data_IF_024972619171
#
_entry.id   IF_024972619171
#
_cell.length_a   1.000
_cell.length_b   1.000
_cell.length_c   1.000
_cell.angle_alpha   90.00
_cell.angle_beta   90.00
_cell.angle_gamma   90.00
#
_symmetry.space_group_name_H-M   'P 1'
#
loop_
_entity.id
_entity.type
_entity.pdbx_description
1 polymer ?
#
# COMPACT_ATOMS: atom_id res chain seq x y z
N UNK A 1 30.77 -28.87 20.03
CA UNK A 1 30.35 -30.10 19.36
C UNK A 1 28.83 -29.46 18.96
N UNK A 2 27.76 -29.80 19.64
CA UNK A 2 26.84 -29.90 19.06
C UNK A 2 26.57 -28.33 18.40
N UNK A 3 26.28 -26.97 19.46
CA UNK A 3 26.20 -25.92 18.36
C UNK A 3 26.94 -25.50 17.03
N UNK A 4 28.14 -25.74 17.07
CA UNK A 4 28.76 -26.24 15.58
C UNK A 4 28.50 -26.46 14.85
N UNK A 5 27.98 -27.70 15.20
CA UNK A 5 27.44 -28.56 14.06
C UNK A 5 26.31 -28.19 13.29
N UNK A 6 25.17 -27.31 14.73
CA UNK A 6 23.97 -26.77 14.49
C UNK A 6 24.49 -25.48 13.10
N UNK A 7 25.38 -24.46 13.57
CA UNK A 7 26.11 -23.54 12.79
C UNK A 7 26.47 -24.18 11.49
N UNK A 8 27.13 -25.22 11.25
CA UNK A 8 27.06 -25.76 10.10
C UNK A 8 26.10 -26.31 8.85
N UNK A 9 25.00 -26.78 9.53
CA UNK A 9 23.68 -27.00 8.99
C UNK A 9 23.27 -25.74 8.30
N UNK A 10 23.17 -24.66 9.76
CA UNK A 10 22.43 -23.95 9.79
C UNK A 10 22.69 -22.86 8.05
N UNK A 11 24.09 -23.00 8.38
CA UNK A 11 24.57 -22.60 6.40
C UNK A 11 24.29 -23.24 5.67
N UNK A 12 24.24 -24.41 5.84
CA UNK A 12 23.87 -24.84 4.11
C UNK A 12 21.99 -24.73 4.41
N UNK A 13 21.16 -24.57 5.23
CA UNK A 13 20.00 -23.35 4.78
C UNK A 13 19.92 -21.79 4.41
N UNK A 14 21.16 -21.71 4.98
CA UNK A 14 21.18 -19.77 4.58
C UNK A 14 21.63 -20.15 2.95
N UNK A 15 22.34 -21.10 1.95
CA UNK A 15 22.90 -21.14 1.16
C UNK A 15 21.80 -21.00 0.30
N UNK A 16 20.41 -22.16 0.97
CA UNK A 16 18.72 -22.33 0.45
C UNK A 16 18.12 -20.99 0.21
N UNK A 17 18.08 -20.64 1.05
CA UNK A 17 18.03 -18.75 1.31
C UNK A 17 18.47 -18.14 0.31
N UNK A 18 19.45 -18.07 0.20
CA UNK A 18 20.47 -17.11 -1.03
C UNK A 18 19.60 -17.29 -2.13
N UNK A 19 19.24 -18.84 -2.66
CA UNK A 19 18.63 -19.76 -4.03
C UNK A 19 17.66 -19.05 -3.91
N UNK A 20 16.95 -19.21 -3.32
CA UNK A 20 14.97 -18.51 -2.80
C UNK A 20 15.06 -16.29 -2.96
N UNK A 21 16.37 -15.73 -2.52
CA UNK A 21 16.45 -14.24 -2.85
C UNK A 21 16.86 -14.35 -4.24
N UNK A 22 17.22 -15.18 -5.07
CA UNK A 22 18.46 -14.91 -6.39
C UNK A 22 16.94 -14.99 -7.46
N UNK A 23 15.73 -16.08 -7.02
CA UNK A 23 14.64 -16.21 -7.61
C UNK A 23 13.71 -15.00 -7.15
N UNK A 24 13.79 -14.19 -6.16
CA UNK A 24 12.69 -13.09 -6.21
C UNK A 24 11.84 -13.45 -5.21
N UNK A 25 12.03 -14.46 -4.42
CA UNK A 25 11.18 -15.23 -3.11
C UNK A 25 11.51 -14.36 -1.97
N UNK A 26 10.83 -14.66 -0.92
CA UNK A 26 11.17 -14.09 0.30
C UNK A 26 12.68 -15.10 0.90
N UNK A 27 13.92 -14.94 1.31
CA UNK A 27 14.85 -15.70 1.24
C UNK A 27 14.90 -16.23 2.86
N UNK A 28 13.95 -17.24 2.69
CA UNK A 28 13.88 -18.55 3.87
C UNK A 28 14.48 -19.96 3.34
N UNK A 29 15.23 -20.58 4.06
CA UNK A 29 15.97 -22.51 3.61
C UNK A 29 15.99 -22.75 4.40
N UNK A 30 15.71 -24.09 3.92
CA UNK A 30 15.80 -25.16 5.16
C UNK A 30 16.52 -26.48 4.40
N UNK A 31 17.18 -27.36 5.94
CA UNK A 31 17.85 -28.53 5.12
C UNK A 31 17.30 -29.46 6.44
N UNK A 32 17.20 -30.59 5.76
CA UNK A 32 17.01 -32.33 6.55
C UNK A 32 17.84 -32.72 6.95
N UNK A 33 18.27 -32.94 7.98
CA UNK A 33 19.78 -33.62 8.56
C UNK A 33 19.03 -35.17 8.91
N UNK A 34 19.55 -36.25 8.23
CA UNK A 34 19.85 -37.34 8.40
C UNK A 34 21.37 -38.19 9.23
N UNK A 35 21.17 -39.03 10.41
CA UNK A 35 22.93 -39.44 10.36
C UNK A 35 24.14 -38.90 9.65
N UNK A 36 24.02 -37.47 9.93
CA UNK A 36 24.70 -36.56 10.18
C UNK A 36 25.10 -35.92 8.47
N UNK A 37 24.34 -36.40 7.40
CA UNK A 37 24.03 -35.97 6.14
C UNK A 37 23.17 -35.14 5.87
N UNK A 38 22.97 -34.24 5.01
CA UNK A 38 21.66 -33.40 4.39
C UNK A 38 20.79 -34.96 3.33
N UNK A 39 19.79 -35.11 3.46
CA UNK A 39 19.21 -35.81 3.17
C UNK A 39 17.76 -35.51 2.22
N UNK A 40 17.94 -34.05 2.58
CA UNK A 40 16.79 -32.83 1.26
C UNK A 40 16.85 -31.45 1.66
N UNK A 41 16.83 -30.62 0.85
CA UNK A 41 16.86 -29.11 0.77
C UNK A 41 15.57 -28.61 0.21
N UNK A 42 15.17 -27.11 0.84
CA UNK A 42 14.00 -26.60 0.50
C UNK A 42 14.51 -24.89 0.79
N UNK A 43 13.82 -24.24 -0.05
CA UNK A 43 13.90 -23.06 -0.22
C UNK A 43 12.06 -22.30 -0.70
N UNK A 44 12.13 -20.92 -0.19
CA UNK A 44 10.83 -20.58 -0.65
C UNK A 44 10.38 -20.65 -1.98
N UNK A 45 9.77 -21.02 -2.29
CA UNK A 45 8.86 -20.94 -4.01
C UNK A 45 7.35 -20.31 -4.21
N UNK A 46 6.59 -19.74 -3.14
CA UNK A 46 5.23 -19.59 -3.48
C UNK A 46 4.73 -18.45 -4.40
N UNK A 47 5.74 -17.96 -4.81
CA UNK A 47 5.61 -16.72 -6.20
C UNK A 47 5.27 -17.67 -7.41
N UNK A 48 6.63 -18.48 -7.44
CA UNK A 48 7.11 -19.28 -8.75
C UNK A 48 6.15 -20.43 -8.33
N UNK A 49 5.95 -20.78 -7.90
CA UNK A 49 5.29 -22.03 -7.74
C UNK A 49 3.70 -22.09 -7.67
N UNK A 50 3.57 -20.41 -7.85
CA UNK A 50 1.85 -20.27 -7.52
C UNK A 50 1.05 -21.48 -6.46
N UNK A 51 1.64 -21.28 -5.26
CA UNK A 51 1.71 -22.60 -3.96
C UNK A 51 1.65 -22.25 -2.84
N UNK A 52 0.87 -21.31 -2.13
CA UNK A 52 0.69 -21.21 -0.62
C UNK A 52 1.32 -21.83 0.39
N UNK A 53 1.73 -22.61 0.06
CA UNK A 53 2.34 -23.81 0.86
C UNK A 53 3.87 -23.82 0.62
N UNK A 54 4.07 -23.48 -0.52
CA UNK A 54 5.80 -23.66 -1.24
C UNK A 54 6.44 -23.07 0.25
N UNK A 55 6.92 -23.19 1.22
CA UNK A 55 7.78 -22.81 2.30
C UNK A 55 8.99 -23.62 2.17
N UNK A 56 10.34 -22.68 2.50
CA UNK A 56 11.43 -23.76 2.40
C UNK A 56 11.37 -25.46 3.27
N UNK A 57 10.63 -25.14 4.47
CA UNK A 57 10.29 -26.49 5.81
C UNK A 57 9.57 -27.31 4.80
N UNK A 58 8.23 -27.30 4.10
CA UNK A 58 7.35 -27.92 3.68
C UNK A 58 8.14 -28.50 2.55
N UNK A 59 8.36 -27.92 1.24
CA UNK A 59 9.28 -28.06 0.30
C UNK A 59 10.55 -29.17 0.57
N UNK A 60 11.52 -28.92 1.62
CA UNK A 60 12.63 -30.17 2.49
C UNK A 60 11.64 -31.46 3.10
N UNK A 61 10.36 -30.87 3.76
CA UNK A 61 10.16 -32.11 4.70
C UNK A 61 9.47 -33.10 3.35
N UNK A 62 9.28 -32.43 1.97
CA UNK A 62 8.05 -33.33 1.52
C UNK A 62 9.35 -34.01 0.32
N UNK A 63 10.68 -33.39 0.06
CA UNK A 63 11.62 -34.33 -0.54
C UNK A 63 12.50 -35.13 0.25
N UNK A 64 12.28 -35.01 1.58
CA UNK A 64 12.87 -36.02 2.56
C UNK A 64 12.17 -37.18 3.16
N UNK A 65 10.66 -36.91 2.89
CA UNK A 65 9.56 -37.99 3.04
C UNK A 65 9.41 -38.87 1.35
N UNK A 66 9.70 -38.33 0.45
CA UNK A 66 9.81 -38.65 -0.31
C UNK A 66 10.63 -39.55 -0.38
N UNK A 67 12.08 -39.48 -0.11
CA UNK A 67 13.48 -40.17 -0.31
C UNK A 67 13.41 -41.30 0.52
N UNK A 68 12.93 -41.02 1.92
CA UNK A 68 12.60 -41.69 2.79
C UNK A 68 11.64 -43.10 2.38
N UNK A 69 10.57 -42.94 1.44
CA UNK A 69 9.72 -43.55 1.58
C UNK A 69 8.35 -43.14 2.47
N UNK A 70 8.63 -42.64 2.88
CA UNK A 70 8.22 -42.74 4.56
C UNK A 70 7.16 -41.34 4.89
N UNK A 71 6.55 -40.92 5.18
CA UNK A 71 5.91 -39.50 5.66
C UNK A 71 6.53 -39.50 7.50
N UNK A 72 7.06 -40.20 8.10
CA UNK A 72 7.69 -39.90 9.32
C UNK A 72 9.25 -40.02 8.74
N UNK A 73 9.45 -38.53 9.55
CA UNK A 73 10.92 -38.41 9.15
C UNK A 73 11.75 -38.48 10.65
N UNK A 74 11.43 -39.70 11.48
CA UNK A 74 11.93 -40.26 13.02
C UNK A 74 13.76 -40.36 12.48
N UNK A 75 14.13 -39.83 13.25
CA UNK A 75 16.04 -39.74 13.57
C UNK A 75 16.22 -38.56 12.42
N UNK A 76 15.65 -37.55 11.91
CA UNK A 76 15.85 -36.68 11.18
C UNK A 76 15.74 -35.00 12.46
N UNK A 77 17.04 -34.05 11.94
CA UNK A 77 16.70 -32.46 12.41
C UNK A 77 16.01 -31.62 11.26
N UNK A 78 15.29 -30.83 11.68
CA UNK A 78 14.72 -29.58 10.40
C UNK A 78 16.22 -28.36 10.92
N UNK A 79 16.50 -27.88 10.05
CA UNK A 79 16.95 -26.70 10.12
C UNK A 79 16.66 -25.58 8.95
N UNK A 80 16.15 -24.64 9.59
CA UNK A 80 15.60 -23.27 8.94
C UNK A 80 16.17 -21.88 9.17
N UNK A 81 16.21 -21.35 8.27
CA UNK A 81 16.76 -19.74 8.53
C UNK A 81 15.82 -18.76 9.13
N UNK A 82 14.60 -19.31 9.31
CA UNK A 82 13.18 -18.30 9.76
C UNK A 82 12.75 -19.00 11.07
N UNK A 83 12.27 -18.86 11.79
CA UNK A 83 11.19 -19.39 13.04
C UNK A 83 10.12 -19.88 12.25
N UNK A 84 9.63 -20.61 12.01
CA UNK A 84 8.28 -21.70 10.98
C UNK A 84 7.04 -20.79 11.36
N UNK A 85 6.26 -20.83 10.27
CA UNK A 85 4.80 -20.25 11.13
C UNK A 85 3.90 -21.53 10.92
N UNK A 86 2.57 -20.94 11.53
CA UNK A 86 1.88 -22.63 11.89
C UNK A 86 1.80 -23.34 11.27
N UNK A 87 1.38 -23.17 9.78
CA UNK A 87 1.44 -24.34 9.05
C UNK A 87 2.64 -24.85 8.68
N UNK A 88 4.25 -25.17 8.40
CA UNK A 88 5.20 -25.35 8.84
C UNK A 88 5.53 -26.18 10.01
N UNK A 89 5.16 -25.47 11.13
CA UNK A 89 5.26 -25.95 12.45
C UNK A 89 4.17 -27.39 12.49
N UNK A 90 2.62 -27.33 11.60
CA UNK A 90 1.78 -28.24 11.86
C UNK A 90 2.50 -29.44 11.00
N UNK A 91 3.44 -28.99 10.16
CA UNK A 91 3.71 -30.42 9.08
C UNK A 91 4.71 -30.82 9.78
N UNK A 92 5.73 -30.23 10.36
CA UNK A 92 6.83 -30.47 11.20
C UNK A 92 6.14 -31.96 12.52
N UNK A 93 5.19 -31.57 13.05
CA UNK A 93 4.56 -32.82 14.31
C UNK A 93 3.56 -33.56 13.44
N UNK A 94 3.25 -33.55 12.58
CA UNK A 94 2.41 -34.66 11.16
C UNK A 94 3.55 -35.55 10.72
N UNK A 95 4.65 -35.09 10.23
CA UNK A 95 5.78 -35.84 9.98
C UNK A 95 6.55 -35.93 10.97
N UNK A 96 6.91 -36.04 12.27
CA UNK A 96 7.38 -36.47 13.42
C UNK A 96 8.81 -35.79 13.77
N UNK A 97 8.92 -35.05 13.10
CA UNK A 97 10.30 -34.25 13.34
C UNK A 97 10.77 -34.37 14.77
N UNK A 98 11.99 -35.11 14.98
CA UNK A 98 12.43 -35.55 16.09
C UNK A 98 12.36 -33.93 16.64
N UNK A 99 13.53 -32.54 16.09
CA UNK A 99 14.37 -32.22 16.23
C UNK A 99 14.17 -30.84 14.96
N UNK A 100 13.85 -29.41 15.67
CA UNK A 100 13.78 -28.39 15.00
C UNK A 100 14.53 -27.31 15.13
N UNK A 101 15.82 -26.95 14.58
CA UNK A 101 16.51 -25.90 14.71
C UNK A 101 16.23 -24.19 13.99
N UNK A 102 15.97 -23.23 14.44
CA UNK A 102 15.83 -22.37 13.66
C UNK A 102 16.82 -21.16 13.76
N UNK A 103 16.96 -20.07 12.49
CA UNK A 103 17.84 -18.75 12.86
C UNK A 103 17.11 -17.66 14.07
N UNK A 104 16.72 -16.83 12.41
CA UNK A 104 15.67 -15.77 12.89
C UNK A 104 14.53 -15.85 14.02
N UNK A 105 14.09 -15.10 14.67
CA UNK A 105 12.74 -15.50 15.01
C UNK A 105 12.20 -14.44 13.69
N UNK A 106 10.59 -14.72 14.20
CA UNK A 106 9.23 -14.04 13.55
C UNK A 106 8.72 -13.20 14.40
N UNK A 107 8.53 -12.28 14.55
CA UNK A 107 7.55 -11.52 15.77
C UNK A 107 6.44 -11.17 15.11
N UNK A 108 5.84 -11.66 13.55
CA UNK A 108 4.82 -11.54 12.96
C UNK A 108 3.67 -12.33 12.96
N UNK A 109 4.68 -13.42 12.95
CA UNK A 109 3.74 -14.96 12.35
C UNK A 109 4.59 -15.92 12.89
N UNK A 110 5.62 -16.12 13.70
CA UNK A 110 6.42 -16.95 14.16
C UNK A 110 5.55 -18.22 15.18
N UNK A 111 5.51 -19.38 15.02
CA UNK A 111 4.79 -20.16 15.80
C UNK A 111 5.33 -21.57 16.49
N UNK A 112 6.72 -21.00 17.23
CA UNK A 112 7.83 -21.80 17.76
C UNK A 112 8.11 -20.47 18.67
N UNK A 113 7.42 -19.56 19.41
CA UNK A 113 7.77 -18.65 20.41
C UNK A 113 7.32 -17.87 20.46
N UNK A 114 7.58 -17.01 19.03
CA UNK A 114 6.88 -15.98 18.97
C UNK A 114 5.59 -15.21 19.37
N UNK A 115 4.84 -15.78 18.05
CA UNK A 115 3.07 -15.42 18.02
C UNK A 115 2.58 -16.43 19.05
N UNK A 116 3.19 -17.44 18.18
CA UNK A 116 2.23 -19.07 18.98
C UNK A 116 3.59 -19.92 19.31
N UNK A 117 3.71 -20.96 20.43
CA UNK A 117 4.27 -21.82 20.48
C UNK A 117 3.82 -23.23 20.33
N UNK A 118 3.43 -23.69 19.14
CA UNK A 118 2.72 -24.65 18.82
C UNK A 118 3.28 -26.38 19.31
N UNK A 119 4.89 -26.14 19.46
CA UNK A 119 5.57 -27.29 19.91
C UNK A 119 5.55 -27.04 21.61
N UNK A 120 4.83 -26.25 22.08
CA UNK A 120 5.04 -26.27 23.80
C UNK A 120 3.53 -26.98 24.02
N UNK A 121 2.69 -26.98 23.10
CA UNK A 121 1.36 -27.86 23.95
C UNK A 121 1.35 -29.34 24.05
N UNK A 122 1.30 -29.68 25.09
CA UNK A 122 1.60 -31.51 26.08
C UNK A 122 0.26 -31.84 25.64
N UNK A 123 -0.42 -31.67 25.06
CA UNK A 123 -2.10 -32.19 24.09
C UNK A 123 -1.45 -32.72 22.94
N UNK A 124 -0.48 -32.43 22.50
CA UNK A 124 -0.04 -32.50 21.14
C UNK A 124 0.37 -34.23 20.57
N UNK A 125 0.43 -35.07 20.55
CA UNK A 125 0.30 -36.31 20.42
C UNK A 125 1.89 -36.58 20.15
N UNK A 126 2.43 -35.59 19.23
CA UNK A 126 4.28 -36.28 19.25
C UNK A 126 4.90 -34.56 19.40
N UNK A 127 6.21 -34.79 20.06
CA UNK A 127 6.38 -33.83 20.49
C UNK A 127 7.92 -33.62 19.94
N UNK A 128 8.45 -32.29 19.87
CA UNK A 128 9.33 -32.04 18.87
C UNK A 128 10.46 -31.04 19.47
N UNK A 129 11.57 -31.49 19.73
CA UNK A 129 12.45 -30.32 20.87
C UNK A 129 12.97 -29.30 19.43
N UNK A 130 12.66 -27.96 19.98
CA UNK A 130 13.13 -26.80 19.12
C UNK A 130 14.20 -25.85 19.71
N UNK A 131 14.95 -25.37 18.96
CA UNK A 131 16.04 -24.70 19.16
C UNK A 131 16.37 -23.59 18.12
N UNK A 132 15.73 -22.11 19.02
CA UNK A 132 15.88 -21.20 18.26
C UNK A 132 17.38 -20.44 18.24
N UNK A 133 17.85 -19.23 17.15
CA UNK A 133 18.87 -18.31 17.68
C UNK A 133 20.36 -18.88 16.89
N UNK A 134 20.01 -19.99 16.21
CA UNK A 134 21.37 -20.24 15.50
C UNK A 134 21.61 -19.46 14.53
N UNK A 135 22.81 -18.76 14.45
CA UNK A 135 23.02 -17.80 13.59
C UNK A 135 22.18 -16.75 12.85
N UNK A 136 21.13 -16.71 14.12
CA UNK A 136 20.14 -15.92 13.99
C UNK A 136 20.09 -14.62 13.08
N UNK A 137 21.34 -13.61 13.64
CA UNK A 137 21.92 -12.62 13.03
C UNK A 137 22.19 -12.14 11.77
N UNK A 138 23.09 -13.42 10.88
CA UNK A 138 23.13 -13.74 9.60
C UNK A 138 21.69 -13.96 8.94
N UNK A 139 21.05 -15.05 9.25
CA UNK A 139 19.58 -14.95 8.82
C UNK A 139 18.41 -13.65 8.54
N UNK A 140 18.71 -13.09 10.03
CA UNK A 140 17.70 -12.16 10.06
C UNK A 140 18.26 -11.10 8.81
N UNK A 141 20.02 -10.74 9.06
CA UNK A 141 20.22 -9.61 7.70
C UNK A 141 19.67 -9.82 6.23
N UNK A 142 19.88 -10.97 6.27
CA UNK A 142 19.51 -11.61 4.52
C UNK A 142 17.89 -11.20 4.47
N UNK A 143 17.25 -11.63 5.54
CA UNK A 143 15.59 -10.94 5.10
C UNK A 143 15.45 -9.64 5.18
N UNK A 144 16.51 -8.88 6.03
CA UNK A 144 16.31 -7.31 5.98
C UNK A 144 16.77 -6.38 5.13
N UNK A 145 17.82 -7.40 4.23
CA UNK A 145 18.56 -6.72 3.14
C UNK A 145 17.45 -7.20 1.75
N UNK A 146 16.89 -8.28 1.89
CA UNK A 146 16.45 -8.43 1.02
C UNK A 146 14.50 -7.33 0.79
N UNK A 147 13.92 -7.40 1.56
CA UNK A 147 13.04 -6.27 1.85
C UNK A 147 13.13 -4.99 1.77
N UNK A 148 14.69 -4.60 2.19
CA UNK A 148 15.13 -3.43 1.54
C UNK A 148 15.39 -3.24 0.36
N UNK A 149 15.92 -4.02 -0.56
CA UNK A 149 16.47 -4.05 -1.83
C UNK A 149 14.81 -3.74 -2.80
N UNK A 150 13.73 -4.85 -2.16
CA UNK A 150 12.18 -4.70 -3.10
C UNK A 150 11.92 -3.41 -2.79
N UNK A 151 12.21 -2.78 -1.40
CA UNK A 151 11.17 -1.64 -1.36
C UNK A 151 12.17 -0.03 -2.53
N UNK A 152 13.45 -0.35 -2.30
CA UNK A 152 14.30 0.45 -3.03
C UNK A 152 13.93 0.43 -4.48
N UNK A 153 14.02 -1.08 -5.05
CA UNK A 153 13.31 -1.38 -6.28
C UNK A 153 12.01 -0.52 -6.80
N UNK A 154 10.90 -0.54 -5.95
CA UNK A 154 9.79 0.06 -5.55
C UNK A 154 9.16 1.47 -6.53
N UNK A 155 10.30 1.54 -5.24
CA UNK A 155 10.66 3.23 -5.19
C UNK A 155 10.98 3.58 -6.86
N UNK A 156 12.57 3.08 -7.14
CA UNK A 156 12.64 3.45 -8.55
C UNK A 156 11.64 3.40 -9.56
N UNK A 157 11.26 2.19 -9.70
CA UNK A 157 10.14 2.04 -10.58
C UNK A 157 9.06 2.80 -10.70
N UNK A 158 8.45 3.38 -9.35
CA UNK A 158 7.30 4.60 -9.11
C UNK A 158 7.87 5.93 -9.56
N UNK A 159 9.39 6.29 -9.35
CA UNK A 159 9.93 7.30 -9.70
C UNK A 159 10.25 7.37 -11.35
N UNK A 160 10.54 6.06 -11.76
CA UNK A 160 10.45 6.25 -13.34
C UNK A 160 9.41 6.47 -14.18
N UNK A 161 8.26 5.83 -13.53
CA UNK A 161 6.75 6.13 -14.04
C UNK A 161 6.68 7.81 -14.17
N UNK A 162 6.35 8.80 -12.82
CA UNK A 162 6.44 10.07 -12.45
C UNK A 162 7.58 10.08 -12.06
N UNK A 163 8.62 10.51 -12.70
CA UNK A 163 9.66 11.78 -12.06
C UNK A 163 9.33 12.68 -11.28
N UNK A 164 10.45 12.84 -10.10
CA UNK A 164 9.89 13.78 -9.32
C UNK A 164 10.74 15.12 -9.93
N UNK A 165 10.21 16.34 -10.05
CA UNK A 165 11.17 17.39 -10.48
C UNK A 165 11.65 18.03 -9.14
N UNK A 166 12.82 18.60 -9.54
CA UNK A 166 14.38 19.11 -8.51
C UNK A 166 13.15 20.01 -7.66
N UNK A 167 12.65 21.37 -8.26
CA UNK A 167 11.17 22.17 -7.66
C UNK A 167 10.23 21.65 -6.74
N UNK A 168 9.91 20.41 -6.62
CA UNK A 168 9.23 19.79 -6.16
C UNK A 168 9.46 18.99 -4.75
N UNK A 169 8.69 18.52 -4.24
CA UNK A 169 8.24 17.83 -3.23
C UNK A 169 6.98 16.30 -2.93
N UNK A 170 7.55 15.63 -3.45
CA UNK A 170 5.93 14.28 -2.86
C UNK A 170 6.16 13.90 -1.28
N UNK A 171 4.80 14.13 -1.03
CA UNK A 171 5.03 13.67 0.30
C UNK A 171 4.72 11.64 -0.06
N UNK A 172 5.90 11.10 0.89
CA UNK A 172 5.49 9.22 1.01
C UNK A 172 3.96 8.96 0.65
N UNK A 173 4.02 7.80 0.03
CA UNK A 173 2.48 7.21 0.14
C UNK A 173 1.98 6.70 1.53
N UNK A 174 2.92 6.68 2.55
CA UNK A 174 3.05 6.19 3.72
C UNK A 174 2.59 6.89 5.06
N UNK A 175 2.23 8.28 4.32
CA UNK A 175 1.54 9.23 5.09
C UNK A 175 0.07 9.37 5.04
N UNK A 176 -0.56 8.40 3.70
CA UNK A 176 -1.81 8.10 3.62
C UNK A 176 -2.17 6.45 3.96
N UNK A 177 -1.56 5.80 4.22
CA UNK A 177 -1.80 4.19 4.37
C UNK A 177 -3.07 4.22 5.34
N UNK A 178 -3.42 5.34 6.35
CA UNK A 178 -4.27 4.71 7.50
C UNK A 178 -5.35 5.92 7.36
N UNK A 179 -6.06 6.47 6.27
CA UNK A 179 -7.04 7.42 6.41
C UNK A 179 -8.40 6.21 6.20
N UNK A 180 -9.28 7.38 7.14
CA UNK A 180 -10.29 6.28 7.51
C UNK A 180 -10.90 6.20 6.14
N UNK A 181 -12.18 5.75 6.09
CA UNK A 181 -13.16 5.51 5.14
C UNK A 181 -12.75 6.30 3.23
N UNK A 182 -11.47 5.83 2.73
CA UNK A 182 -10.70 6.20 1.89
C UNK A 182 -10.24 5.00 1.25
N UNK A 183 -11.04 4.37 0.71
CA UNK A 183 -10.21 3.02 0.46
C UNK A 183 -10.26 2.87 -1.39
N UNK A 184 -9.85 4.06 -2.13
CA UNK A 184 -9.78 4.14 -3.20
C UNK A 184 -8.14 3.94 -3.57
N UNK A 185 -8.46 3.21 -5.07
CA UNK A 185 -6.75 3.58 -5.76
C UNK A 185 -6.21 4.26 -6.36
N UNK A 186 -5.08 4.96 -6.05
CA UNK A 186 -5.01 6.20 -6.49
C UNK A 186 -4.56 5.67 -7.76
N UNK A 187 -4.74 6.89 -8.43
CA UNK A 187 -4.25 7.20 -10.09
C UNK A 187 -3.57 7.96 -10.23
N UNK A 188 -2.62 8.25 -11.20
CA UNK A 188 -1.97 9.34 -11.31
C UNK A 188 -1.44 9.65 -12.54
N UNK A 189 -1.14 11.03 -13.74
CA UNK A 189 -0.59 10.94 -14.36
C UNK A 189 0.59 12.10 -14.36
N UNK A 190 1.34 12.50 -15.24
CA UNK A 190 2.47 13.55 -15.47
C UNK A 190 2.38 13.77 -16.86
N UNK A 191 2.09 13.90 -17.84
CA UNK A 191 1.98 13.73 -18.87
C UNK A 191 1.42 15.03 -19.99
N UNK A 192 0.72 15.94 -18.77
CA UNK A 192 0.15 17.02 -19.46
C UNK A 192 0.92 17.96 -19.82
N UNK A 193 1.02 18.74 -20.83
CA UNK A 193 2.07 20.13 -21.11
C UNK A 193 2.25 21.13 -20.01
N UNK A 194 1.31 21.51 -19.08
CA UNK A 194 0.77 22.27 -17.98
C UNK A 194 1.78 21.91 -17.07
N UNK A 195 1.83 20.19 -16.69
CA UNK A 195 2.34 19.82 -15.38
C UNK A 195 3.77 19.59 -15.98
N UNK A 196 4.62 19.61 -16.94
CA UNK A 196 6.31 19.63 -17.22
C UNK A 196 6.36 18.64 -16.10
N UNK A 197 5.94 17.41 -16.06
CA UNK A 197 6.25 16.41 -15.31
C UNK A 197 6.11 16.37 -13.87
N UNK A 198 5.34 17.00 -13.36
CA UNK A 198 4.50 17.25 -12.26
C UNK A 198 3.40 15.79 -11.86
N UNK A 199 3.20 14.69 -11.11
CA UNK A 199 2.78 14.00 -10.69
C UNK A 199 1.38 14.71 -10.18
N UNK A 200 0.07 14.23 -11.12
CA UNK A 200 -1.14 14.71 -10.45
C UNK A 200 -2.00 13.53 -10.06
N UNK A 201 -2.28 13.48 -8.77
CA UNK A 201 -2.94 12.16 -8.17
C UNK A 201 -4.76 12.77 -8.69
N UNK A 202 -5.29 11.99 -8.79
CA UNK A 202 -7.18 11.82 -8.80
C UNK A 202 -7.82 10.56 -8.31
N UNK A 203 -8.97 10.56 -8.13
CA UNK A 203 -9.97 9.63 -8.19
C UNK A 203 -10.77 9.25 -9.05
N UNK A 204 -10.67 8.15 -9.70
CA UNK A 204 -12.17 8.14 -10.90
C UNK A 204 -12.72 6.61 -10.80
N UNK A 205 -14.08 6.87 -10.29
CA UNK A 205 -14.76 5.67 -9.81
C UNK A 205 -16.02 5.40 -10.34
N UNK A 206 -16.38 4.90 -10.48
CA UNK A 206 -18.01 3.82 -11.02
C UNK A 206 -17.11 3.86 -12.70
N UNK A 207 -18.75 3.65 -13.44
CA UNK A 207 -18.52 3.07 -15.18
C UNK A 207 -18.27 4.45 -16.03
N UNK A 208 -17.24 3.95 -16.63
CA UNK A 208 -16.46 4.72 -17.41
C UNK A 208 -18.21 5.39 -18.84
N UNK A 209 -19.06 4.65 -18.62
CA UNK A 209 -20.38 5.04 -19.17
C UNK A 209 -21.53 5.44 -18.68
N UNK A 210 -21.00 6.16 -17.31
CA UNK A 210 -22.28 6.68 -16.51
C UNK A 210 -23.24 7.59 -17.22
N UNK A 211 -24.42 8.17 -16.85
CA UNK A 211 -25.48 8.63 -17.37
C UNK A 211 -24.93 10.28 -16.99
N UNK A 212 -24.17 10.05 -15.85
CA UNK A 212 -23.02 11.61 -15.41
C UNK A 212 -22.31 11.40 -14.58
N UNK A 213 -21.22 12.19 -15.24
CA UNK A 213 -19.95 12.57 -14.44
C UNK A 213 -19.96 13.56 -13.65
N UNK A 214 -19.34 13.57 -12.23
CA UNK A 214 -19.09 14.27 -11.58
C UNK A 214 -18.05 14.92 -11.26
N UNK A 215 -17.78 15.55 -11.30
CA UNK A 215 -16.13 16.49 -11.37
C UNK A 215 -16.34 17.02 -9.87
N UNK A 216 -15.73 16.85 -8.79
CA UNK A 216 -15.59 16.66 -7.38
C UNK A 216 -14.42 17.97 -7.41
N UNK A 217 -14.11 19.74 -6.97
CA UNK A 217 -13.18 20.41 -6.98
C UNK A 217 -12.53 20.91 -5.97
N UNK A 218 -11.50 20.53 -4.69
CA UNK A 218 -11.53 20.87 -3.25
C UNK A 218 -10.96 22.59 -3.74
N UNK A 219 -10.81 23.05 -2.56
CA UNK A 219 -10.33 23.83 -2.31
C UNK A 219 -9.33 24.23 -1.38
N UNK A 220 -8.36 24.86 -0.81
CA UNK A 220 -7.47 24.98 0.00
C UNK A 220 -8.11 24.95 1.41
N UNK A 221 -7.64 23.85 2.74
CA UNK A 221 -6.83 23.55 2.61
C UNK A 221 -6.87 21.69 2.14
N UNK A 222 -8.24 21.16 2.05
CA UNK A 222 -8.58 20.52 1.42
C UNK A 222 -7.91 19.85 0.41
N UNK A 223 -7.86 18.66 -0.02
CA UNK A 223 -7.40 17.47 -0.85
C UNK A 223 -9.15 16.64 -1.22
N UNK A 224 -8.87 15.73 -2.19
CA UNK A 224 -9.89 14.68 -2.74
C UNK A 224 -10.41 14.07 -1.25
N UNK A 225 -9.88 13.61 -0.53
CA UNK A 225 -10.39 12.96 0.93
C UNK A 225 -11.45 13.83 1.39
N UNK A 226 -11.65 14.84 1.20
CA UNK A 226 -13.03 15.92 1.73
C UNK A 226 -14.22 15.64 1.40
N UNK A 227 -13.89 14.48 0.12
CA UNK A 227 -15.13 13.68 -0.60
C UNK A 227 -15.53 12.46 -0.34
N UNK A 228 -14.94 11.96 0.72
CA UNK A 228 -14.92 10.62 0.81
C UNK A 228 -16.66 9.87 1.46
N UNK A 229 -17.16 10.78 1.81
CA UNK A 229 -18.45 10.89 2.04
C UNK A 229 -19.72 10.84 1.15
N UNK A 230 -19.55 11.92 -0.17
CA UNK A 230 -20.15 11.99 -1.25
C UNK A 230 -19.79 10.75 -2.21
N UNK A 231 -18.90 10.61 -2.21
CA UNK A 231 -18.38 9.52 -3.51
C UNK A 231 -19.37 8.45 -3.37
N UNK A 232 -19.61 7.87 -1.91
CA UNK A 232 -20.19 6.00 -1.89
C UNK A 232 -21.63 6.85 -2.56
N UNK A 233 -22.47 7.55 -2.22
CA UNK A 233 -23.57 8.30 -2.46
C UNK A 233 -23.63 8.39 -4.02
N UNK A 234 -22.92 9.09 -4.68
CA UNK A 234 -22.68 9.26 -6.15
C UNK A 234 -23.06 7.65 -6.75
N UNK A 235 -21.75 7.60 -6.62
CA UNK A 235 -21.49 6.02 -7.09
C UNK A 235 -23.16 4.84 -6.80
N UNK A 236 -23.63 4.80 -5.73
CA UNK A 236 -24.89 4.21 -5.49
C UNK A 236 -26.18 4.54 -6.35
N UNK A 237 -26.31 5.73 -6.76
CA UNK A 237 -27.12 6.37 -7.76
C UNK A 237 -26.16 6.07 -9.17
N UNK A 238 -25.42 5.29 -9.68
CA UNK A 238 -24.81 4.58 -11.00
C UNK A 238 -24.54 5.64 -11.93
N UNK A 239 -23.78 6.89 -10.64
CA UNK A 239 -23.01 8.24 -11.36
C UNK A 239 -21.50 7.53 -11.44
N UNK A 240 -20.36 7.75 -12.45
CA UNK A 240 -19.21 8.25 -12.54
C UNK A 240 -18.49 9.22 -11.52
N UNK A 241 -17.50 9.29 -10.74
CA UNK A 241 -16.64 10.64 -9.57
C UNK A 241 -15.70 10.33 -10.17
N UNK A 242 -15.45 11.40 -10.02
CA UNK A 242 -13.52 11.89 -10.33
C UNK A 242 -13.40 12.70 -9.67
N UNK A 243 -12.32 13.26 -8.98
CA UNK A 243 -11.51 14.24 -7.83
C UNK A 243 -10.32 13.78 -8.08
N UNK A 244 -9.57 15.40 -8.52
CA UNK A 244 -8.41 15.57 -8.37
C UNK A 244 -7.95 15.82 -6.91
N UNK A 245 -6.51 15.17 -6.76
CA UNK A 245 -5.95 16.41 -5.81
C UNK A 245 -5.42 17.60 -6.62
N UNK A 246 -5.48 18.37 -6.39
CA UNK A 246 -4.55 19.55 -7.18
C UNK A 246 -3.30 19.78 -7.13
N UNK A 247 -2.60 20.26 -7.83
CA UNK A 247 -1.35 20.33 -7.58
C UNK A 247 -1.07 21.31 -6.16
N UNK A 248 0.23 20.52 -5.21
CA UNK A 248 0.27 21.52 -4.04
C UNK A 248 -0.75 20.61 -2.85
N UNK A 249 -1.26 19.35 -3.39
CA UNK A 249 -2.68 19.19 -2.23
C UNK A 249 -2.27 17.61 -2.26
N UNK A 250 -3.17 16.92 -1.32
CA UNK A 250 -3.52 15.43 -1.31
C UNK A 250 -1.62 14.76 -1.80
N UNK A 251 -1.86 13.87 -2.72
CA UNK A 251 -1.34 12.74 -3.05
C UNK A 251 -0.41 13.37 -4.32
N UNK A 252 -0.97 14.49 -5.01
CA UNK A 252 -0.37 15.37 -5.68
C UNK A 252 1.05 15.86 -5.52
N UNK A 253 2.32 16.27 -6.42
CA UNK A 253 3.24 16.87 -6.41
C UNK A 253 2.79 18.54 -5.48
N UNK A 254 4.31 18.61 -4.95
CA UNK A 254 3.82 20.27 -4.18
C UNK A 254 4.95 21.02 -4.68
N UNK A 255 5.08 21.64 -5.91
CA UNK A 255 6.06 22.26 -5.61
C UNK A 255 6.96 23.62 -4.82
N UNK A 256 8.07 23.87 -4.55
CA UNK A 256 8.53 24.77 -3.17
C UNK A 256 8.00 26.14 -3.92
N UNK A 257 7.66 26.70 -4.34
CA UNK A 257 7.59 27.59 -4.44
C UNK A 257 6.42 28.37 -4.51
N UNK A 258 5.81 29.16 -3.69
CA UNK A 258 4.07 29.99 -3.65
C UNK A 258 3.89 30.13 -5.20
N UNK A 259 5.07 31.01 -5.90
CA UNK A 259 5.03 31.40 -7.02
C UNK A 259 4.33 30.70 -8.34
N UNK A 260 4.47 29.60 -7.98
CA UNK A 260 4.07 28.51 -8.88
C UNK A 260 2.52 28.15 -9.24
N UNK A 261 2.11 28.69 -8.00
CA UNK A 261 0.61 28.55 -7.63
C UNK A 261 -0.18 29.58 -8.36
N UNK A 262 -0.03 29.70 -9.54
CA UNK A 262 -1.23 30.86 -9.63
C UNK A 262 -1.98 30.36 -10.24
N UNK A 263 -3.42 31.25 -10.52
CA UNK A 263 -5.05 30.79 -10.75
C UNK A 263 -4.89 29.85 -12.17
N UNK A 264 -4.59 30.90 -13.38
CA UNK A 264 -4.59 30.55 -14.64
C UNK A 264 -4.07 29.08 -14.52
N UNK A 265 -2.79 29.05 -14.42
CA UNK A 265 -2.27 27.55 -14.01
C UNK A 265 -2.70 26.42 -13.85
N UNK A 266 -3.19 26.77 -12.47
CA UNK A 266 -4.16 25.30 -12.12
C UNK A 266 -5.92 25.06 -12.68
N UNK A 267 -6.21 26.49 -13.19
CA UNK A 267 -7.43 26.18 -14.50
C UNK A 267 -7.01 25.71 -15.59
N UNK A 268 -5.45 25.60 -16.44
CA UNK A 268 -5.06 25.04 -17.28
C UNK A 268 -5.02 23.88 -17.07
N UNK A 269 -4.36 22.98 -16.21
CA UNK A 269 -3.74 21.85 -15.75
C UNK A 269 -5.45 21.16 -15.51
N UNK A 270 -6.40 21.59 -15.01
CA UNK A 270 -7.65 21.16 -14.87
C UNK A 270 -8.70 21.09 -16.02
N UNK A 271 -8.51 21.94 -17.04
CA UNK A 271 -8.52 22.01 -18.35
C UNK A 271 -8.05 20.66 -19.33
N UNK A 272 -6.83 20.61 -19.18
CA UNK A 272 -5.67 19.74 -20.08
C UNK A 272 -6.26 18.04 -19.41
N UNK A 273 -6.25 18.23 -17.79
CA UNK A 273 -7.06 16.99 -17.14
C UNK A 273 -8.25 16.44 -17.96
N UNK A 274 -9.10 17.05 -17.68
CA UNK A 274 -10.69 17.07 -18.16
C UNK A 274 -10.55 16.22 -19.73
N UNK A 275 -9.72 17.04 -20.63
CA UNK A 275 -9.62 16.39 -22.11
C UNK A 275 -8.82 15.17 -22.30
N UNK A 276 -7.77 15.05 -20.81
CA UNK A 276 -7.31 13.78 -21.25
C UNK A 276 -7.81 12.49 -20.62
N UNK A 277 -8.45 12.26 -19.74
CA UNK A 277 -9.49 11.75 -19.21
C UNK A 277 -11.04 11.48 -20.33
N UNK A 278 -11.00 11.97 -21.25
CA UNK A 278 -12.43 12.50 -22.33
C UNK A 278 -13.54 11.91 -21.47
N UNK A 279 -13.74 13.08 -19.93
CA UNK A 279 -14.97 13.52 -19.38
C UNK A 279 -16.29 13.67 -20.54
N UNK A 280 -17.24 13.26 -20.22
CA UNK A 280 -18.68 13.93 -21.05
C UNK A 280 -19.68 13.69 -20.02
N UNK A 281 -20.40 14.26 -20.33
CA UNK A 281 -21.80 14.64 -19.65
C UNK A 281 -21.66 14.79 -17.93
N UNK A 282 -20.45 15.90 -18.12
CA UNK A 282 -19.61 16.30 -16.57
C UNK A 282 -20.56 17.77 -15.89
N UNK A 283 -20.64 17.24 -14.89
CA UNK A 283 -21.09 18.30 -14.01
C UNK A 283 -20.29 18.75 -12.77
N UNK A 284 -19.97 20.27 -12.71
CA UNK A 284 -18.51 20.07 -11.66
C UNK A 284 -19.20 20.75 -10.16
N UNK A 285 -18.84 20.16 -9.21
CA UNK A 285 -19.02 20.19 -8.07
C UNK A 285 -18.21 20.73 -7.56
N UNK A 286 -17.59 22.31 -6.81
CA UNK A 286 -16.75 23.06 -6.45
C UNK A 286 -16.88 23.74 -5.05
N UNK A 287 -15.93 23.07 -4.25
CA UNK A 287 -15.49 23.83 -3.17
C UNK A 287 -15.31 25.22 -3.52
N UNK A 288 -16.21 26.52 -2.28
CA UNK A 288 -15.75 28.22 -2.38
C UNK A 288 -14.44 28.06 -2.31
N UNK A 289 -13.26 28.37 -3.43
CA UNK A 289 -12.24 29.16 -3.95
C UNK A 289 -11.37 27.92 -4.01
N UNK A 290 -11.90 26.99 -4.81
CA UNK A 290 -11.47 26.34 -5.88
C UNK A 290 -10.95 27.05 -6.90
N UNK A 291 -9.95 26.34 -7.74
CA UNK A 291 -9.49 27.07 -9.00
C UNK A 291 -10.75 27.36 -10.39
N UNK A 292 -11.15 28.55 -10.51
CA UNK A 292 -12.06 28.61 -12.02
C UNK A 292 -11.69 27.43 -13.43
N UNK A 293 -12.80 27.07 -13.21
CA UNK A 293 -12.56 25.90 -14.82
C UNK A 293 -14.01 26.56 -15.40
N UNK A 294 -13.50 26.45 -16.73
CA UNK A 294 -15.01 27.05 -17.79
C UNK A 294 -15.59 25.70 -17.87
N UNK A 295 -16.61 25.22 -17.72
CA UNK A 295 -17.68 24.44 -17.42
C UNK A 295 -19.08 24.99 -17.12
N UNK A 296 -20.13 24.84 -18.23
CA UNK A 296 -21.26 25.41 -18.29
C UNK A 296 -22.13 24.56 -16.79
N UNK A 297 -22.03 23.69 -16.90
CA UNK A 297 -23.00 22.51 -15.88
C UNK A 297 -21.75 23.30 -14.40
N UNK A 298 -22.22 23.60 -13.67
CA UNK A 298 -21.29 24.08 -12.80
C UNK A 298 -22.06 24.61 -11.31
N UNK A 299 -21.82 24.05 -10.24
CA UNK A 299 -22.41 24.39 -8.56
C UNK A 299 -21.40 24.74 -7.38
N UNK A 300 -21.48 25.75 -6.58
CA UNK A 300 -19.99 25.72 -5.37
C UNK A 300 -21.06 25.14 -4.26
N UNK A 301 -20.35 24.72 -3.58
CA UNK A 301 -21.02 24.54 -2.15
C UNK A 301 -19.40 25.43 -0.71
N UNK A 302 -20.53 25.84 0.34
CA UNK A 302 -19.28 26.25 1.10
C UNK A 302 -19.03 25.05 2.27
N UNK A 303 -17.40 24.65 2.59
CA UNK A 303 -17.05 23.82 3.96
C UNK A 303 -16.57 24.40 4.78
N UNK A 304 -16.45 24.01 6.37
CA UNK A 304 -15.86 24.63 6.98
C UNK A 304 -14.06 24.15 6.84
N UNK A 305 -13.27 24.58 7.55
CA UNK A 305 -12.14 23.86 7.21
C UNK A 305 -11.84 22.80 7.67
N UNK A 306 -11.28 21.72 7.06
CA UNK A 306 -11.56 20.45 7.48
C UNK A 306 -10.51 20.01 8.81
N UNK A 307 -10.78 19.34 9.65
CA UNK A 307 -9.80 18.86 10.34
C UNK A 307 -9.40 17.60 10.83
N UNK A 308 -8.27 16.96 11.53
CA UNK A 308 -7.68 15.81 11.75
C UNK A 308 -6.09 15.52 11.01
N UNK A 309 -5.66 14.27 11.11
CA UNK A 309 -4.61 14.13 10.44
C UNK A 309 -4.71 13.79 9.40
N UNK A 310 -5.67 13.42 8.61
CA UNK A 310 -5.88 13.85 6.87
C UNK A 310 -5.35 14.54 6.21
N UNK A 311 -5.82 15.92 6.75
CA UNK A 311 -5.38 17.34 6.16
C UNK A 311 -4.12 17.81 6.79
N UNK A 312 -3.56 17.21 7.76
CA UNK A 312 -2.28 17.59 8.01
C UNK A 312 -0.89 16.46 7.43
N UNK A 313 -1.51 15.14 7.02
CA UNK A 313 -0.47 14.32 6.02
C UNK A 313 -0.11 14.48 5.10
N UNK A 314 -0.60 15.57 4.21
CA UNK A 314 0.35 16.17 3.00
C UNK A 314 0.95 16.68 3.42
N UNK A 315 1.10 17.64 4.42
CA UNK A 315 2.00 19.10 4.59
C UNK A 315 2.72 19.01 5.64
N UNK A 316 3.61 17.55 5.20
CA UNK A 316 4.96 17.11 6.63
C UNK A 316 5.86 18.18 6.93
N UNK A 317 5.94 19.37 6.33
CA UNK A 317 7.12 20.35 6.38
C UNK A 317 6.41 21.78 6.00
N UNK A 318 7.09 22.94 6.14
CA UNK A 318 6.91 24.24 5.63
C UNK A 318 7.03 24.09 4.22
N UNK A 319 7.99 23.41 3.56
CA UNK A 319 8.22 23.48 2.40
C UNK A 319 6.97 22.87 1.32
N UNK A 320 6.30 21.67 1.78
CA UNK A 320 5.31 21.37 1.66
C UNK A 320 3.74 22.36 1.34
N UNK A 321 3.65 23.04 2.35
CA UNK A 321 3.03 23.96 2.73
C UNK A 321 3.27 25.40 1.39
N UNK A 322 3.56 25.23 0.38
CA UNK A 322 3.86 26.63 -0.79
C UNK A 322 2.28 26.55 -0.83
N UNK A 323 1.71 25.78 -1.25
CA UNK A 323 0.25 25.66 -1.69
C UNK A 323 -0.84 26.13 -0.97
N UNK A 324 -0.72 25.37 0.16
CA UNK A 324 -1.55 26.14 0.87
C UNK A 324 -1.57 28.01 1.34
N UNK A 325 -0.44 28.33 1.66
CA UNK A 325 -0.03 29.88 1.37
C UNK A 325 -0.58 30.87 -0.07
N UNK A 326 -0.33 29.78 -1.04
CA UNK A 326 -0.47 30.67 -2.41
C UNK A 326 -2.35 30.43 -2.69
N UNK A 327 -2.84 29.19 -2.27
CA UNK A 327 -4.12 29.44 -2.54
C UNK A 327 -4.77 30.26 -1.38
N UNK A 328 -4.32 30.44 -0.13
CA UNK A 328 -5.18 31.61 0.87
C UNK A 328 -5.18 33.06 0.19
N UNK A 329 -4.49 33.55 -0.98
CA UNK A 329 -4.47 34.54 -1.38
C UNK A 329 -5.04 34.24 -3.14
N UNK A 330 -5.98 33.50 -3.60
CA UNK A 330 -6.88 33.33 -4.80
C UNK A 330 -8.20 34.03 -4.05
N UNK A 331 -8.36 35.01 -4.51
CA UNK A 331 -9.47 35.97 -3.65
C UNK A 331 -10.59 34.91 -4.18
N UNK A 332 -11.93 35.18 -3.53
CA UNK A 332 -13.02 34.15 -3.63
C UNK A 332 -13.63 35.46 -5.00
N UNK A 333 -13.73 34.42 -6.23
CA UNK A 333 -14.24 34.72 -7.40
C UNK A 333 -16.10 34.71 -7.24
N UNK A 334 -16.58 35.11 -7.94
CA UNK A 334 -18.04 35.52 -7.92
C UNK A 334 -18.46 34.18 -8.15
N UNK A 335 -19.74 33.41 -7.67
CA UNK A 335 -19.72 32.02 -7.15
C UNK A 335 -21.54 31.95 -8.51
N UNK A 336 -21.33 31.15 -9.59
CA UNK A 336 -22.47 30.64 -10.07
C UNK A 336 -23.30 29.69 -9.37
N UNK A 337 -24.26 30.40 -8.96
CA UNK A 337 -25.72 29.16 -8.35
C UNK A 337 -24.78 28.46 -7.05
N UNK A 338 -24.58 29.31 -5.90
CA UNK A 338 -24.12 28.31 -4.76
C UNK A 338 -25.49 27.46 -4.01
N UNK A 339 -24.94 26.41 -3.95
CA UNK A 339 -25.90 25.37 -3.15
C UNK A 339 -26.18 26.31 -1.74
N UNK A 340 -27.46 25.97 -1.15
CA UNK A 340 -28.05 26.91 -0.09
C UNK A 340 -27.18 25.82 1.41
N UNK A 341 -26.13 26.67 2.47
CA UNK A 341 -25.67 26.31 3.12
C UNK A 341 -24.06 26.30 3.25
N UNK A 342 -23.77 25.43 4.39
CA UNK A 342 -21.91 25.45 4.59
C UNK A 342 -22.30 23.96 4.94
N UNK A 343 -21.59 23.22 4.07
CA UNK A 343 -21.59 21.54 4.71
C UNK A 343 -20.41 21.15 5.52
N UNK A 344 -20.54 20.38 6.24
CA UNK A 344 -19.30 19.69 7.14
C UNK A 344 -19.13 18.34 6.89
N UNK A 345 -18.24 18.13 5.51
CA UNK A 345 -17.90 17.03 4.71
C UNK A 345 -17.21 15.84 5.39
N UNK A 346 -16.88 16.07 6.88
CA UNK A 346 -16.03 15.03 7.41
C UNK A 346 -16.91 14.21 8.31
N UNK A 347 -18.47 14.38 7.91
CA UNK A 347 -19.63 14.57 8.80
C UNK A 347 -20.30 13.31 7.40
N UNK A 348 -20.98 11.83 7.09
CA UNK A 348 -21.45 11.45 6.57
C UNK A 348 -23.26 12.29 6.16
N UNK A 349 -23.40 12.78 7.29
CA UNK A 349 -24.68 13.16 6.51
C UNK A 349 -24.67 14.63 6.21
N UNK A 350 -23.99 15.38 6.85
CA UNK A 350 -23.87 17.02 5.78
C UNK A 350 -23.09 16.46 4.58
N UNK A 351 -22.89 15.03 3.97
CA UNK A 351 -22.41 14.77 2.47
C UNK A 351 -23.35 14.59 1.66
N UNK A 352 -24.07 13.78 2.06
CA UNK A 352 -25.35 13.20 2.07
C UNK A 352 -25.96 14.52 1.17
N UNK A 353 -26.39 15.03 2.52
CA UNK A 353 -27.28 16.54 2.16
C UNK A 353 -26.57 17.52 1.16
N UNK A 354 -25.36 17.19 1.07
CA UNK A 354 -24.49 17.95 0.13
C UNK A 354 -25.11 17.47 -1.64
N UNK A 355 -24.86 16.10 -1.59
CA UNK A 355 -25.28 15.07 -2.92
C UNK A 355 -26.63 15.48 -3.23
N UNK A 356 -27.55 15.05 -1.99
CA UNK A 356 -29.04 15.43 -2.55
C UNK A 356 -29.52 16.58 -3.24
N UNK A 357 -28.93 18.08 -2.95
CA UNK A 357 -28.67 19.30 -3.23
C UNK A 357 -28.20 19.40 -4.49
N UNK A 358 -27.06 19.11 -4.60
CA UNK A 358 -26.61 19.58 -5.74
C UNK A 358 -27.10 18.45 -7.12
N UNK A 359 -27.43 16.81 -6.97
CA UNK A 359 -28.65 16.17 -7.52
C UNK A 359 -29.92 16.99 -8.49
N UNK A 360 -30.61 17.12 -7.15
CA UNK A 360 -31.75 18.56 -7.82
C UNK A 360 -31.44 19.44 -8.40
N UNK A 361 -30.06 20.38 -7.86
CA UNK A 361 -29.75 21.36 -8.96
C UNK A 361 -29.18 21.09 -10.31
N UNK A 362 -29.25 19.82 -10.98
CA UNK A 362 -28.54 19.66 -12.21
C UNK A 362 -29.52 18.82 -12.73
N UNK A 363 -30.57 18.26 -11.94
CA UNK A 363 -31.98 17.80 -13.11
C UNK A 363 -32.98 19.21 -13.46
N UNK A 364 -32.49 20.11 -13.36
CA UNK A 364 -33.32 21.36 -13.59
C UNK A 364 -32.37 22.31 -14.15
#
# INVERSE_FOLDING_TARGET
MQLQQDEHWMRQALAQAQAAALAGEVPVGAVVVKDGQVIATGCNAPVQGHDPTAHAEIVALRAAAQLLGNYRLDGCTLYVTLEPCAMCSGAMLHARVPRVVFGATDPKTGAAGSVLNLFGHAAINHQTQVQGGVLAHECGALLSAFFRRRRAQQRAEALAQHPLRDDALRTPDAAFAHLPDYPWAPHYLSDLPSLAGLRMHYLDEGPAQAPRTWLLLHASPAWSYLFRHAVPTLLAAGHRVVAPDLIGFGKSDKPKKEAVHRPDWHAQVLQEWVTRLDLRNAVLLAQTGAPDMAMSARATFEAPAPRGNAYEAPFADAGHRAGLRAFARFGARAVVGPLLGTFDLDRPEAARQLVAQAMQYFDH
#
